data_IF_201561945031
#
_entry.id   IF_201561945031
#
_cell.length_a   1.000
_cell.length_b   1.000
_cell.length_c   1.000
_cell.angle_alpha   90.00
_cell.angle_beta   90.00
_cell.angle_gamma   90.00
#
_symmetry.space_group_name_H-M   'P 1'
#
loop_
_entity.id
_entity.type
_entity.pdbx_description
1 polymer ?
#
# COMPACT_ATOMS: atom_id res chain seq x y z
N UNK A 1 6.25 -5.62 -14.68
CA UNK A 1 6.82 -4.48 -14.38
C UNK A 1 6.97 -2.98 -15.68
N UNK A 2 6.82 -3.28 -16.62
CA UNK A 2 6.69 -2.73 -17.85
C UNK A 2 5.81 -1.29 -17.90
N UNK A 3 4.32 -1.74 -17.38
CA UNK A 3 3.22 -0.98 -17.65
C UNK A 3 3.18 0.35 -16.58
N UNK A 4 4.16 -0.45 -15.71
CA UNK A 4 4.35 1.71 -14.40
C UNK A 4 5.12 2.61 -15.60
N UNK A 5 4.71 3.74 -15.59
CA UNK A 5 5.91 4.91 -15.43
C UNK A 5 6.18 5.68 -14.78
N UNK A 6 7.49 6.09 -14.56
CA UNK A 6 7.95 6.45 -13.41
C UNK A 6 7.31 7.97 -12.93
N UNK A 7 7.91 8.42 -11.65
CA UNK A 7 7.03 9.36 -10.48
C UNK A 7 6.67 10.43 -11.24
N UNK A 8 5.10 10.27 -11.17
CA UNK A 8 4.80 12.02 -11.62
C UNK A 8 5.70 12.86 -10.80
N UNK A 9 5.69 14.54 -11.44
CA UNK A 9 5.94 15.65 -10.68
C UNK A 9 4.51 15.72 -9.56
N UNK A 10 5.52 16.61 -7.88
CA UNK A 10 4.99 16.71 -6.95
C UNK A 10 3.29 17.51 -7.26
N UNK A 11 2.16 16.96 -6.96
CA UNK A 11 1.06 18.04 -7.09
C UNK A 11 1.07 19.42 -6.32
N UNK A 12 0.99 20.29 -7.34
CA UNK A 12 0.26 21.72 -6.67
C UNK A 12 -0.71 21.54 -5.89
N UNK A 13 -1.27 20.85 -5.51
CA UNK A 13 -2.27 20.46 -4.72
C UNK A 13 -2.88 19.94 -3.05
N UNK A 14 -3.87 19.12 -3.44
CA UNK A 14 -4.32 18.26 -2.46
C UNK A 14 -3.83 16.62 -2.93
N UNK A 15 -2.99 16.30 -1.91
CA UNK A 15 -2.36 14.63 -1.82
C UNK A 15 -3.29 14.12 -1.72
N UNK A 16 -3.19 13.03 -2.87
CA UNK A 16 -4.24 12.20 -2.43
C UNK A 16 -3.97 10.64 -2.29
N UNK A 17 -4.47 10.22 -1.62
CA UNK A 17 -3.74 8.64 -0.37
C UNK A 17 -4.61 8.10 -1.02
N UNK A 18 -3.93 6.86 -1.90
CA UNK A 18 -4.97 6.00 -2.57
C UNK A 18 -5.10 4.14 -1.77
N UNK A 19 -6.28 4.10 -1.72
CA UNK A 19 -6.24 2.56 -0.64
C UNK A 19 -7.06 2.11 -2.73
N UNK A 20 -6.45 0.86 -2.72
CA UNK A 20 -7.56 -0.22 -3.43
C UNK A 20 -7.63 -1.85 -2.60
N UNK A 21 -8.76 -2.33 -2.00
CA UNK A 21 -9.03 -3.02 -1.52
C UNK A 21 -10.34 -3.59 -1.03
N UNK A 22 -10.53 -4.61 -0.26
CA UNK A 22 -11.59 -4.93 0.74
C UNK A 22 -11.44 -4.73 2.13
N UNK A 23 -12.38 -3.80 2.98
CA UNK A 23 -12.66 -3.24 3.87
C UNK A 23 -13.06 -4.09 4.94
N UNK A 24 -13.30 -5.32 4.87
CA UNK A 24 -13.41 -6.20 5.96
C UNK A 24 -12.14 -7.01 6.74
N UNK A 25 -12.67 -7.81 7.69
CA UNK A 25 -11.28 -8.13 8.53
C UNK A 25 -10.44 -6.33 9.62
N UNK A 26 -11.57 -5.68 9.67
CA UNK A 26 -11.22 -4.58 10.88
C UNK A 26 -10.31 -3.47 9.54
N UNK A 27 -10.62 -3.50 8.72
CA UNK A 27 -9.31 -2.91 7.33
C UNK A 27 -10.06 -1.37 7.41
N UNK A 28 -11.10 -0.76 7.79
CA UNK A 28 -11.80 -0.05 7.50
C UNK A 28 -11.65 0.46 8.65
N UNK A 29 -11.22 0.28 10.24
CA UNK A 29 -10.58 0.81 10.97
C UNK A 29 -9.15 1.38 11.14
N UNK A 30 -8.79 0.96 10.83
CA UNK A 30 -7.36 1.23 10.17
C UNK A 30 -7.05 2.40 8.73
N UNK A 31 -8.00 2.38 7.95
CA UNK A 31 -8.59 3.27 7.14
C UNK A 31 -8.57 4.41 7.34
N UNK A 32 -10.13 4.66 8.48
CA UNK A 32 -10.56 5.56 9.69
C UNK A 32 -9.46 6.40 10.26
N UNK A 33 -8.62 5.92 10.92
CA UNK A 33 -7.43 6.40 11.46
C UNK A 33 -6.79 6.82 10.55
N UNK A 34 -6.07 6.59 9.25
CA UNK A 34 -5.76 7.08 8.32
C UNK A 34 -5.82 8.76 8.12
N UNK A 35 -7.89 8.41 7.27
CA UNK A 35 -8.13 9.13 7.18
C UNK A 35 -8.28 10.86 8.57
N UNK A 36 -8.49 10.09 9.48
CA UNK A 36 -8.52 10.99 10.79
C UNK A 36 -7.14 11.67 10.98
N UNK A 37 -5.76 11.07 10.45
CA UNK A 37 -4.49 11.89 10.41
C UNK A 37 -4.33 12.94 9.18
N UNK A 38 -4.70 12.64 8.29
CA UNK A 38 -5.31 13.43 6.81
C UNK A 38 -5.87 14.68 7.74
N UNK A 39 -7.09 14.22 8.02
CA UNK A 39 -7.75 15.37 8.52
C UNK A 39 -7.11 16.44 9.32
N UNK A 40 -5.99 16.11 9.73
CA UNK A 40 -5.47 17.12 11.02
C UNK A 40 -4.06 17.53 9.74
N UNK A 41 -4.10 17.60 8.65
CA UNK A 41 -3.45 18.59 7.61
C UNK A 41 -3.71 19.68 7.05
N UNK A 42 -4.95 20.14 7.42
CA UNK A 42 -5.43 20.93 7.17
C UNK A 42 -5.59 21.24 5.76
N UNK A 43 -6.40 20.51 4.92
CA UNK A 43 -6.68 20.13 3.70
C UNK A 43 -5.86 19.80 2.15
N UNK A 44 -4.42 19.70 3.23
CA UNK A 44 -3.44 19.12 1.99
C UNK A 44 -3.66 17.74 2.02
N UNK A 45 -4.42 16.68 2.09
CA UNK A 45 -4.73 15.50 1.82
C UNK A 45 -6.15 15.31 1.47
N UNK A 46 -6.22 13.72 0.86
CA UNK A 46 -8.05 12.99 0.45
C UNK A 46 -7.68 11.86 0.40
N UNK A 47 -8.32 10.93 1.31
CA UNK A 47 -7.45 9.45 1.10
C UNK A 47 -8.98 8.85 0.26
N UNK A 48 -8.74 8.77 -1.06
CA UNK A 48 -9.59 7.81 -2.22
C UNK A 48 -9.64 5.91 -2.08
N UNK A 49 -10.86 6.21 -1.67
CA UNK A 49 -11.08 4.03 -1.44
C UNK A 49 -11.65 3.68 -2.39
N UNK A 50 -10.66 2.72 -3.37
CA UNK A 50 -11.68 1.88 -3.89
C UNK A 50 -11.80 1.03 -3.55
N UNK A 51 -13.34 0.17 -3.47
CA UNK A 51 -13.74 -1.47 -2.80
C UNK A 51 -15.19 -1.48 -3.65
N UNK A 52 -15.34 -2.71 -2.84
CA UNK A 52 -16.53 -2.92 -3.66
C UNK A 52 -17.74 -2.24 -3.26
N UNK A 53 -19.06 -2.55 -4.00
CA UNK A 53 -20.34 -1.28 -3.28
C UNK A 53 -20.96 -1.60 -2.13
N UNK A 54 -20.54 -3.25 -2.15
CA UNK A 54 -21.32 -4.14 -0.76
C UNK A 54 -20.79 -2.97 0.29
N UNK A 55 -18.87 -3.15 0.38
CA UNK A 55 -18.38 -2.34 1.39
C UNK A 55 -18.58 -0.76 1.47
N UNK A 56 -18.76 -0.42 0.32
CA UNK A 56 -19.11 1.38 0.60
C UNK A 56 -20.45 1.49 1.04
N UNK A 57 -21.47 0.38 1.19
CA UNK A 57 -22.63 0.93 1.98
C UNK A 57 -22.55 0.17 3.10
N UNK A 58 -22.05 -0.28 3.34
CA UNK A 58 -21.86 -1.46 5.07
C UNK A 58 -21.03 -0.06 5.80
N UNK A 59 -19.97 0.71 5.02
CA UNK A 59 -19.07 0.98 5.94
C UNK A 59 -19.02 2.67 5.83
N UNK A 60 -19.26 3.35 4.61
CA UNK A 60 -18.99 4.66 3.96
C UNK A 60 -19.46 5.66 5.36
N UNK A 61 -20.62 5.34 6.32
CA UNK A 61 -21.01 5.68 7.66
C UNK A 61 -20.30 5.97 8.30
N UNK A 62 -18.91 5.62 8.34
CA UNK A 62 -17.76 5.59 9.54
C UNK A 62 -17.27 6.49 9.40
N UNK A 63 -17.28 7.34 8.10
CA UNK A 63 -16.12 8.02 7.33
C UNK A 63 -16.50 9.67 7.40
N UNK A 64 -17.80 9.68 8.44
CA UNK A 64 -18.59 10.80 7.84
C UNK A 64 -17.42 12.32 8.82
N UNK A 65 -17.36 13.22 7.83
CA UNK A 65 -16.64 14.62 8.51
C UNK A 65 -15.15 14.18 8.30
N UNK A 66 -14.59 13.19 7.44
CA UNK A 66 -13.05 12.88 7.48
C UNK A 66 -12.91 13.40 5.88
N UNK A 67 -11.75 13.71 5.25
CA UNK A 67 -11.38 13.66 3.78
C UNK A 67 -11.20 12.59 3.38
N UNK A 68 -12.56 11.87 2.65
CA UNK A 68 -12.17 10.42 2.14
C UNK A 68 -13.17 10.69 1.32
N UNK A 69 -12.53 9.57 0.09
CA UNK A 69 -13.72 9.29 -1.34
C UNK A 69 -13.61 8.25 -1.87
N UNK A 70 -15.19 7.37 -1.82
CA UNK A 70 -15.60 6.37 -2.25
C UNK A 70 -15.66 6.24 -3.61
N UNK A 71 -14.90 5.24 -3.83
CA UNK A 71 -14.91 4.88 -5.59
C UNK A 71 -15.51 3.24 -5.74
N UNK A 72 -15.73 2.92 -6.74
CA UNK A 72 -16.15 1.51 -6.55
C UNK A 72 -14.69 0.84 -7.50
N UNK A 73 -14.76 -0.16 -7.08
CA UNK A 73 -13.35 -1.31 -7.09
C UNK A 73 -13.54 -1.35 -9.22
N UNK A 74 -12.26 -1.18 -9.55
CA UNK A 74 -12.24 -1.14 -11.08
C UNK A 74 -11.64 -2.82 -10.97
N UNK A 75 -11.72 -3.38 -11.93
CA UNK A 75 -11.62 -4.95 -13.00
C UNK A 75 -10.00 -4.49 -12.56
N UNK A 76 -9.59 -5.52 -12.78
CA UNK A 76 -7.73 -5.71 -12.27
C UNK A 76 -7.23 -5.34 -13.67
N UNK A 77 -7.05 -5.36 -14.59
CA UNK A 77 -6.89 -4.57 -15.90
C UNK A 77 -7.00 -3.60 -15.97
N UNK A 78 -7.68 -2.64 -15.05
CA UNK A 78 -7.53 -0.75 -14.86
C UNK A 78 -6.83 -0.63 -13.67
N UNK A 79 -6.41 -1.65 -12.89
CA UNK A 79 -5.91 -0.84 -11.04
C UNK A 79 -4.79 -0.02 -11.83
N UNK A 80 -4.03 -0.47 -12.68
CA UNK A 80 -3.00 0.75 -12.96
C UNK A 80 -2.99 2.21 -12.94
N UNK A 81 -3.96 2.08 -13.82
CA UNK A 81 -4.62 3.53 -13.69
C UNK A 81 -5.27 4.71 -12.75
N UNK A 82 -5.55 3.89 -11.32
CA UNK A 82 -6.25 4.33 -10.20
C UNK A 82 -4.49 4.97 -9.28
N UNK A 83 -3.66 3.71 -9.40
CA UNK A 83 -1.82 3.58 -8.74
C UNK A 83 -1.48 4.82 -9.53
N UNK A 84 -1.42 4.89 -11.09
CA UNK A 84 -0.76 6.04 -11.25
C UNK A 84 -1.59 7.50 -10.93
N UNK A 85 -2.88 7.78 -10.78
CA UNK A 85 -3.24 8.92 -10.41
C UNK A 85 -2.98 8.86 -8.79
N UNK A 86 -2.58 8.17 -8.14
CA UNK A 86 -2.18 8.45 -6.74
C UNK A 86 -1.30 9.22 -6.36
N UNK A 87 -1.11 9.97 -5.83
CA UNK A 87 0.40 10.77 -4.94
C UNK A 87 1.10 9.83 -3.73
N UNK A 88 0.60 8.95 -3.44
CA UNK A 88 0.51 8.24 -2.41
C UNK A 88 -0.22 6.83 -2.26
N UNK A 89 0.19 5.80 -2.04
CA UNK A 89 -0.17 4.10 -2.09
C UNK A 89 -0.59 4.14 -1.06
N UNK A 90 -1.57 3.51 -0.28
CA UNK A 90 -1.47 3.05 1.17
C UNK A 90 -1.58 1.41 1.20
N UNK A 91 -1.12 0.89 2.15
CA UNK A 91 -1.32 -0.58 2.52
C UNK A 91 -1.88 -0.43 3.85
N UNK A 92 -2.45 -1.29 4.58
CA UNK A 92 -3.20 -1.38 5.93
C UNK A 92 -3.31 -2.80 5.95
N UNK A 93 -2.90 -3.24 6.89
CA UNK A 93 -3.17 -5.09 7.61
C UNK A 93 -3.72 -4.73 9.09
N UNK A 94 -4.75 -5.81 9.01
CA UNK A 94 -5.17 -5.92 10.66
C UNK A 94 -4.82 -5.89 12.02
N UNK A 95 -5.27 -5.11 12.78
CA UNK A 95 -4.43 -4.82 13.95
C UNK A 95 -5.51 -6.15 15.02
N UNK A 96 -6.38 -6.58 14.80
CA UNK A 96 -6.90 -7.71 15.45
C UNK A 96 -6.07 -8.62 15.56
N UNK A 97 -5.81 -8.95 17.11
CA UNK A 97 -4.93 -9.89 17.40
C UNK A 97 -5.81 -11.51 17.39
N UNK A 98 -7.05 -11.84 17.14
CA UNK A 98 -7.53 -12.96 16.85
C UNK A 98 -7.42 -13.16 15.31
N UNK A 99 -7.07 -12.13 14.32
CA UNK A 99 -6.38 -12.34 13.08
C UNK A 99 -4.68 -12.38 13.04
N UNK A 100 -4.10 -12.08 13.78
CA UNK A 100 -2.71 -12.17 13.34
C UNK A 100 -1.80 -13.16 13.41
N UNK A 101 -2.99 -13.92 13.84
CA UNK A 101 -1.91 -15.44 13.15
C UNK A 101 -1.60 -15.78 11.65
N UNK A 102 -3.18 -15.71 10.97
CA UNK A 102 -3.65 -15.73 9.82
C UNK A 102 -2.77 -14.61 8.83
N UNK A 103 -2.09 -13.48 8.88
CA UNK A 103 -1.52 -11.93 8.42
C UNK A 103 -0.14 -12.13 8.33
N UNK A 104 0.39 -12.94 9.74
CA UNK A 104 1.96 -12.68 9.74
C UNK A 104 3.12 -12.78 8.85
N UNK A 105 2.62 -14.07 8.22
CA UNK A 105 3.39 -14.74 7.09
C UNK A 105 3.13 -14.17 5.50
N UNK A 106 1.94 -13.62 5.64
CA UNK A 106 1.25 -13.45 4.93
C UNK A 106 2.09 -12.52 3.63
N UNK A 107 2.59 -12.06 2.47
CA UNK A 107 2.61 -10.89 1.65
C UNK A 107 1.54 -10.63 0.56
N UNK A 108 1.26 -9.37 0.65
CA UNK A 108 -0.08 -8.84 0.07
C UNK A 108 0.71 -9.27 -1.53
N UNK A 109 -0.30 -9.45 -2.21
CA UNK A 109 -0.36 -9.30 -3.73
C UNK A 109 0.02 -8.45 -4.59
N UNK A 110 -0.58 -7.19 -3.82
CA UNK A 110 -0.67 -5.79 -4.06
C UNK A 110 1.14 -5.24 -4.18
N UNK A 111 1.91 -5.80 -2.82
CA UNK A 111 3.20 -5.04 -2.78
C UNK A 111 3.61 -4.82 -3.86
N UNK A 112 4.08 -6.30 -4.93
CA UNK A 112 5.08 -6.26 -5.74
C UNK A 112 4.22 -5.05 -6.42
N UNK A 113 3.04 -4.83 -7.12
CA UNK A 113 2.27 -3.60 -7.89
C UNK A 113 2.53 -2.48 -7.12
N UNK A 114 2.47 -2.16 -5.95
CA UNK A 114 2.87 -0.89 -5.43
C UNK A 114 4.80 -0.57 -5.37
N UNK A 115 5.50 -1.60 -5.27
CA UNK A 115 6.62 -1.37 -4.88
C UNK A 115 7.42 -0.93 -6.72
N UNK A 116 6.48 -1.65 -7.85
CA UNK A 116 6.44 -1.21 -9.00
C UNK A 116 5.94 0.15 -9.58
N UNK A 117 5.68 1.05 -8.95
CA UNK A 117 5.15 2.42 -9.01
C UNK A 117 5.82 3.20 -9.36
N UNK A 118 6.77 3.02 -8.45
CA UNK A 118 7.95 4.23 -8.09
C UNK A 118 7.07 5.58 -7.41
N UNK A 119 6.11 5.24 -6.69
CA UNK A 119 5.21 6.20 -5.87
C UNK A 119 5.60 5.94 -4.48
N UNK A 120 5.07 6.81 -3.40
CA UNK A 120 5.08 6.49 -2.56
C UNK A 120 4.18 5.92 -1.58
N UNK A 121 5.02 5.21 -0.33
CA UNK A 121 3.76 4.04 -0.29
C UNK A 121 3.95 4.34 1.29
N UNK A 122 2.78 4.20 1.96
CA UNK A 122 2.11 4.52 3.41
C UNK A 122 1.96 3.06 3.89
N UNK A 123 2.48 2.36 4.88
CA UNK A 123 2.23 1.12 5.27
C UNK A 123 1.76 1.49 6.92
N UNK A 124 0.30 1.09 6.95
CA UNK A 124 -0.08 1.17 8.31
C UNK A 124 -0.66 -0.09 8.92
N UNK A 125 0.09 -0.59 9.95
CA UNK A 125 -0.33 -1.83 10.49
C UNK A 125 0.92 -2.50 11.46
N UNK A 126 0.40 -3.85 12.12
CA UNK A 126 1.42 -4.15 13.06
C UNK A 126 2.57 -4.66 12.71
N UNK A 127 3.77 -4.15 13.91
CA UNK A 127 5.30 -4.41 13.67
C UNK A 127 5.49 -6.18 13.53
N UNK A 128 5.09 -6.94 14.49
CA UNK A 128 5.40 -8.37 14.07
C UNK A 128 5.18 -8.86 13.12
N UNK A 129 4.52 -8.99 11.88
CA UNK A 129 4.27 -9.45 10.30
C UNK A 129 5.51 -9.20 9.55
N UNK A 130 5.14 -9.90 8.84
CA UNK A 130 6.88 -10.43 7.83
C UNK A 130 6.41 -9.26 6.53
N UNK A 131 5.86 -8.79 6.23
CA UNK A 131 5.23 -7.88 5.46
C UNK A 131 5.84 -6.36 6.03
N UNK A 132 5.61 -6.23 6.99
CA UNK A 132 6.28 -5.01 8.37
C UNK A 132 7.94 -5.04 8.23
N UNK A 133 8.28 -5.71 8.45
CA UNK A 133 9.70 -6.24 8.72
C UNK A 133 10.31 -6.16 7.17
N UNK A 134 9.94 -6.32 6.30
CA UNK A 134 10.20 -6.68 4.61
C UNK A 134 10.41 -5.40 4.09
N UNK A 135 9.06 -4.99 4.40
CA UNK A 135 9.08 -2.98 3.78
C UNK A 135 10.12 -1.93 4.56
N UNK A 136 10.50 -2.12 5.44
CA UNK A 136 11.19 -1.59 6.84
C UNK A 136 12.97 -1.84 6.71
N UNK A 137 12.99 -3.18 5.96
CA UNK A 137 14.35 -3.75 6.06
C UNK A 137 15.07 -2.73 4.75
N UNK A 138 14.05 -2.90 3.60
CA UNK A 138 14.23 -2.48 2.38
C UNK A 138 14.31 -1.13 2.22
N UNK A 139 13.74 -0.39 3.30
CA UNK A 139 13.60 1.35 3.26
C UNK A 139 12.55 1.40 1.43
N UNK A 140 11.38 0.79 1.64
CA UNK A 140 10.66 1.36 0.58
C UNK A 140 9.41 1.82 0.65
N UNK A 141 9.06 2.30 1.65
CA UNK A 141 7.96 2.99 2.36
C UNK A 141 8.01 3.39 3.89
N UNK A 142 6.86 4.32 3.60
CA UNK A 142 6.83 4.73 5.35
C UNK A 142 5.98 4.03 6.06
N UNK A 143 6.56 3.64 7.19
CA UNK A 143 6.09 2.43 8.01
C UNK A 143 5.14 3.21 9.66
N UNK A 144 3.86 2.89 9.85
CA UNK A 144 3.43 3.55 11.10
C UNK A 144 2.79 1.96 11.70
N UNK A 145 2.71 2.06 13.13
CA UNK A 145 2.06 0.93 13.81
C UNK A 145 1.03 1.39 14.75
N UNK A 146 1.75 2.80 15.44
CA UNK A 146 0.67 3.66 15.84
C UNK A 146 0.50 4.83 15.72
N UNK A 147 -0.42 5.43 16.31
CA UNK A 147 -1.27 6.56 15.69
C UNK A 147 -0.55 7.96 15.75
N UNK A 148 0.77 8.01 16.71
CA UNK A 148 1.51 9.48 16.52
C UNK A 148 2.58 9.09 15.72
N UNK A 149 2.94 7.81 14.92
CA UNK A 149 3.75 7.51 13.92
C UNK A 149 3.05 7.61 12.65
N UNK A 150 1.82 7.52 12.60
CA UNK A 150 0.98 7.51 11.41
C UNK A 150 0.75 8.69 11.05
N UNK A 151 0.39 9.93 12.02
CA UNK A 151 0.21 11.26 12.07
C UNK A 151 2.00 11.38 11.14
N UNK A 152 3.01 11.48 12.17
CA UNK A 152 3.87 12.27 11.39
C UNK A 152 4.07 11.42 10.11
N UNK A 153 4.06 10.15 9.67
CA UNK A 153 3.95 9.57 8.21
C UNK A 153 3.22 10.62 7.43
N UNK A 154 1.88 10.67 7.98
CA UNK A 154 0.85 11.71 6.80
C UNK A 154 1.66 13.15 6.78
N UNK A 155 1.77 13.81 7.70
CA UNK A 155 2.45 15.08 7.62
C UNK A 155 3.99 15.10 6.49
N UNK A 156 4.63 14.49 6.50
CA UNK A 156 5.64 14.23 5.78
C UNK A 156 5.50 14.00 4.55
N UNK A 157 4.09 13.07 4.15
CA UNK A 157 4.08 12.69 2.65
C UNK A 157 3.48 14.22 2.48
N UNK A 158 2.32 14.78 2.91
CA UNK A 158 1.58 16.23 2.52
C UNK A 158 2.79 17.02 2.33
N UNK A 159 4.25 16.86 2.88
CA UNK A 159 5.18 17.86 2.47
C UNK A 159 6.08 18.07 1.63
N UNK A 160 6.41 19.01 1.45
CA UNK A 160 7.72 19.04 0.00
C UNK A 160 8.79 18.15 0.13
N UNK A 161 8.59 17.25 0.98
CA UNK A 161 9.73 16.40 1.24
C UNK A 161 10.04 15.29 0.22
N UNK A 162 11.58 14.97 -0.29
CA UNK A 162 11.92 14.37 -0.95
C UNK A 162 12.15 12.51 -1.28
N UNK A 163 11.38 12.03 -2.02
CA UNK A 163 10.75 10.52 -1.79
C UNK A 163 11.54 9.67 -2.73
N UNK A 164 12.23 10.80 -3.46
CA UNK A 164 12.65 9.92 -4.78
C UNK A 164 13.54 8.18 -4.92
N UNK A 165 14.52 8.63 -3.46
CA UNK A 165 15.56 7.30 -3.49
C UNK A 165 14.73 6.36 -2.26
N UNK A 166 13.43 6.97 -1.74
CA UNK A 166 12.39 5.56 -1.58
C UNK A 166 12.05 4.98 -2.68
N UNK A 167 11.31 5.63 -3.67
CA UNK A 167 10.97 5.23 -4.38
C UNK A 167 11.97 4.06 -5.39
N UNK A 168 12.90 4.90 -5.56
CA UNK A 168 13.46 3.94 -6.34
C UNK A 168 14.22 2.54 -5.77
N UNK A 169 14.01 2.99 -4.39
CA UNK A 169 14.48 1.58 -3.88
C UNK A 169 13.44 0.28 -4.01
N UNK A 170 12.62 0.92 -3.86
CA UNK A 170 10.86 0.34 -3.83
C UNK A 170 10.64 -0.19 -5.44
N UNK A 171 11.36 0.41 -6.70
CA UNK A 171 11.23 -0.21 -7.71
C UNK A 171 12.26 -1.25 -7.80
N UNK A 172 13.78 -1.10 -7.64
CA UNK A 172 14.90 -1.93 -7.54
C UNK A 172 14.41 -3.36 -6.92
N UNK A 173 13.81 -2.96 -5.80
CA UNK A 173 12.80 -4.13 -4.89
C UNK A 173 12.25 -5.21 -5.70
N UNK A 174 10.85 -4.43 -6.20
CA UNK A 174 10.15 -4.90 -7.17
C UNK A 174 11.05 -5.92 -8.20
N UNK A 175 11.67 -4.82 -9.18
CA UNK A 175 12.28 -6.03 -10.12
C UNK A 175 13.40 -7.68 -9.67
N UNK A 176 14.19 -7.00 -8.84
CA UNK A 176 15.05 -7.75 -7.95
C UNK A 176 13.88 -9.16 -7.76
N UNK A 177 12.45 -9.10 -6.81
CA UNK A 177 12.36 -9.85 -6.20
C UNK A 177 10.91 -10.03 -6.87
N UNK A 178 10.23 -9.43 -7.45
CA UNK A 178 8.57 -9.80 -7.93
C UNK A 178 8.97 -9.65 -9.56
N UNK A 179 10.00 -9.82 -10.30
CA UNK A 179 9.65 -10.30 -11.94
C UNK A 179 9.38 -11.70 -11.71
N UNK A 180 8.12 -11.93 -12.45
CA UNK A 180 7.53 -12.80 -12.94
C UNK A 180 8.53 -13.92 -13.52
N UNK A 181 8.73 -13.20 -14.36
CA UNK A 181 9.93 -14.61 -15.20
C UNK A 181 11.09 -14.48 -14.90
N UNK A 182 11.39 -14.07 -14.05
CA UNK A 182 12.95 -14.31 -12.94
C UNK A 182 12.49 -15.90 -11.79
N UNK A 183 11.45 -15.41 -10.99
CA UNK A 183 10.63 -16.20 -10.55
C UNK A 183 10.61 -17.20 -11.05
N UNK A 184 9.59 -17.69 -12.52
CA UNK A 184 9.44 -18.51 -12.96
C UNK A 184 10.63 -19.64 -13.16
N UNK A 185 11.98 -19.04 -13.46
CA UNK A 185 12.78 -19.53 -13.75
C UNK A 185 13.36 -20.37 -12.43
N UNK A 186 13.40 -19.48 -11.42
CA UNK A 186 14.15 -19.80 -10.05
C UNK A 186 12.93 -21.03 -9.37
N UNK A 187 11.78 -21.32 -9.99
CA UNK A 187 10.86 -22.02 -9.29
C UNK A 187 11.01 -23.49 -10.50
N UNK A 188 11.56 -23.21 -11.86
CA UNK A 188 11.74 -24.57 -12.73
C UNK A 188 12.61 -25.38 -11.88
N UNK A 189 14.31 -24.48 -11.73
CA UNK A 189 15.01 -25.02 -11.28
C UNK A 189 14.80 -25.30 -10.08
N UNK A 190 14.32 -25.13 -8.94
CA UNK A 190 14.00 -25.49 -7.40
C UNK A 190 13.27 -27.25 -8.12
N UNK A 191 12.47 -27.19 -8.83
CA UNK A 191 11.43 -28.43 -9.17
C UNK A 191 12.95 -29.50 -10.25
N UNK A 192 13.07 -29.14 -11.05
CA UNK A 192 14.25 -29.86 -11.54
C UNK A 192 15.41 -30.38 -10.60
N UNK A 193 16.13 -29.54 -9.74
CA UNK A 193 16.91 -30.38 -8.56
C UNK A 193 16.36 -30.74 -7.81
N UNK A 194 14.97 -31.14 -7.15
CA UNK A 194 14.42 -32.41 -6.55
C UNK A 194 14.43 -33.75 -7.25
N UNK A 195 13.96 -33.49 -8.32
CA UNK A 195 13.81 -34.31 -9.78
C UNK A 195 14.71 -35.44 -9.61
N UNK A 196 15.81 -34.66 -9.74
CA UNK A 196 17.19 -35.25 -10.17
C UNK A 196 17.98 -35.41 -8.71
N UNK A 197 17.73 -35.36 -7.37
CA UNK A 197 18.08 -36.25 -6.15
C UNK A 197 17.27 -37.06 -6.25
N UNK A 198 15.89 -37.27 -6.27
CA UNK A 198 14.90 -38.30 -5.61
C UNK A 198 15.43 -39.39 -6.72
#
# INVERSE_FOLDING_TARGET
>A
LSKFKGPASKPTGITHFVYAGGLHLDRWKALKEIAEAIKETDGKGILDIFTSKDSIELYHSNFKMLPVAFHEAVPHEHINEVYQKADVLVHTEVQSEKMKGFFKYSISTKIPEYLATEKPILFYGPQDMKLFEYLLQNRVALMASAKEELQCCVNRLVSDEDFTEMCKNARCLAEKNHCASENQIKLYNAIETVLLNS
#
